data_IF_962873037628
#
_entry.id   IF_962873037628
#
_cell.length_a   1.000
_cell.length_b   1.000
_cell.length_c   1.000
_cell.angle_alpha   90.00
_cell.angle_beta   90.00
_cell.angle_gamma   90.00
#
_symmetry.space_group_name_H-M   'P 1'
#
loop_
_entity.id
_entity.type
_entity.pdbx_description
1 polymer ?
#
# COMPACT_ATOMS: atom_id res chain seq x y z
N UNK A 1 -46.84 29.89 23.38
CA UNK A 1 -46.98 28.87 22.80
C UNK A 1 -45.90 28.37 22.02
N UNK A 2 -44.85 28.25 22.73
CA UNK A 2 -43.96 27.91 21.91
C UNK A 2 -42.93 26.89 23.27
N UNK A 3 -43.26 25.61 23.28
CA UNK A 3 -42.40 24.87 23.73
C UNK A 3 -41.43 23.83 22.72
N UNK A 4 -41.48 23.91 21.22
CA UNK A 4 -40.98 23.46 20.32
C UNK A 4 -39.28 23.71 19.63
N UNK A 5 -39.04 24.57 20.45
CA UNK A 5 -38.03 25.26 19.59
C UNK A 5 -36.48 25.29 20.25
N UNK A 6 -36.94 24.62 21.52
CA UNK A 6 -35.85 24.80 22.64
C UNK A 6 -34.92 23.08 22.62
N UNK A 7 -35.63 21.77 22.48
CA UNK A 7 -34.96 20.64 21.80
C UNK A 7 -34.33 20.12 20.66
N UNK A 8 -34.33 21.21 19.76
CA UNK A 8 -34.01 20.59 18.76
C UNK A 8 -32.28 21.35 18.56
N UNK A 9 -31.95 22.52 19.66
CA UNK A 9 -30.56 22.39 19.54
C UNK A 9 -29.53 21.68 20.38
N UNK A 10 -30.24 21.08 21.46
CA UNK A 10 -29.44 20.08 22.04
C UNK A 10 -28.78 18.81 21.60
N UNK A 11 -30.08 18.26 20.69
CA UNK A 11 -29.48 17.14 19.68
C UNK A 11 -28.52 17.16 18.61
N UNK A 12 -28.16 18.24 18.11
CA UNK A 12 -27.22 18.73 17.03
C UNK A 12 -26.00 18.59 17.71
N UNK A 13 -25.42 18.98 18.87
CA UNK A 13 -24.17 18.87 19.23
C UNK A 13 -23.77 17.75 19.73
N UNK A 14 -24.21 16.99 20.51
CA UNK A 14 -23.70 15.74 20.46
C UNK A 14 -23.74 14.41 19.40
N UNK A 15 -23.82 14.69 18.48
CA UNK A 15 -23.81 14.07 17.72
C UNK A 15 -22.09 14.35 16.90
N UNK A 16 -21.71 15.54 17.18
CA UNK A 16 -20.38 15.91 16.46
C UNK A 16 -19.17 15.40 17.71
N UNK A 17 -19.34 15.06 18.73
CA UNK A 17 -18.43 14.53 19.58
C UNK A 17 -17.90 13.55 19.04
N UNK A 18 -18.90 12.80 18.80
CA UNK A 18 -18.93 10.86 19.14
C UNK A 18 -17.76 10.95 17.56
N UNK A 19 -18.10 11.81 16.86
CA UNK A 19 -16.84 11.95 15.35
C UNK A 19 -15.74 11.83 15.53
N UNK A 20 -15.37 13.21 16.45
CA UNK A 20 -14.54 13.42 17.02
C UNK A 20 -13.17 12.82 17.20
N UNK A 21 -14.09 12.05 18.26
CA UNK A 21 -13.16 10.71 18.89
C UNK A 21 -12.56 9.76 17.83
N UNK A 22 -14.11 9.05 16.92
CA UNK A 22 -13.78 8.83 16.02
C UNK A 22 -12.50 8.32 15.01
N UNK A 23 -12.37 9.98 14.76
CA UNK A 23 -11.32 10.37 13.80
C UNK A 23 -10.20 9.87 14.59
N UNK A 24 -9.89 10.64 15.90
CA UNK A 24 -8.49 10.42 16.17
C UNK A 24 -7.72 8.72 16.15
N UNK A 25 -8.86 7.76 16.49
CA UNK A 25 -8.89 6.37 16.81
C UNK A 25 -8.47 5.91 15.16
N UNK A 26 -9.41 6.44 14.20
CA UNK A 26 -8.40 6.00 13.06
C UNK A 26 -7.35 6.36 12.59
N UNK A 27 -6.70 7.56 12.68
CA UNK A 27 -5.91 8.51 12.11
C UNK A 27 -4.53 7.93 13.27
N UNK A 28 -4.86 7.39 14.46
CA UNK A 28 -3.80 6.38 14.98
C UNK A 28 -3.76 5.25 14.37
N UNK A 29 -5.01 4.29 14.32
CA UNK A 29 -4.69 2.92 13.99
C UNK A 29 -4.36 2.99 12.10
N UNK A 30 -4.34 3.84 11.72
CA UNK A 30 -3.62 4.62 10.43
C UNK A 30 -2.33 4.48 10.39
N UNK A 31 -1.53 4.95 11.76
CA UNK A 31 -0.29 5.42 11.93
C UNK A 31 0.07 4.11 12.51
N UNK A 32 -0.68 3.38 12.96
CA UNK A 32 0.27 1.94 13.38
C UNK A 32 0.16 1.46 12.08
N UNK A 33 -0.94 0.87 11.27
CA UNK A 33 -0.45 0.22 10.35
C UNK A 33 0.74 0.64 9.27
N UNK A 34 0.54 1.90 9.05
CA UNK A 34 1.47 2.46 7.97
C UNK A 34 3.06 2.21 8.63
N UNK A 35 3.05 2.46 10.26
CA UNK A 35 4.49 1.78 10.53
C UNK A 35 4.75 0.28 10.78
N UNK A 36 4.08 -0.81 11.13
CA UNK A 36 4.06 -1.95 10.72
C UNK A 36 4.16 -2.69 9.32
N UNK A 37 3.55 -2.31 8.25
CA UNK A 37 4.03 -1.79 6.97
C UNK A 37 5.29 -1.64 6.70
N UNK A 38 5.67 -0.87 7.14
CA UNK A 38 7.38 -0.17 7.09
C UNK A 38 8.37 -1.06 7.75
N UNK A 39 7.95 -2.19 8.64
CA UNK A 39 8.59 -2.86 9.10
C UNK A 39 8.78 -3.88 8.75
N UNK A 40 7.40 -5.02 8.50
CA UNK A 40 7.15 -6.06 7.67
C UNK A 40 7.89 -5.73 5.90
N UNK A 41 7.60 -4.74 5.49
CA UNK A 41 8.48 -4.22 4.17
C UNK A 41 10.12 -4.72 4.47
N UNK A 42 10.36 -4.54 4.99
CA UNK A 42 12.52 -5.46 5.57
C UNK A 42 12.31 -6.65 5.92
N UNK A 43 10.94 -7.20 6.44
CA UNK A 43 11.02 -8.80 6.73
C UNK A 43 10.91 -9.62 6.20
N UNK A 44 10.49 -9.59 4.93
CA UNK A 44 10.06 -10.34 3.91
C UNK A 44 11.04 -10.46 2.38
N UNK A 45 11.83 -10.39 2.53
CA UNK A 45 12.90 -10.93 1.21
C UNK A 45 12.44 -12.26 0.66
N UNK A 46 12.03 -12.56 0.33
CA UNK A 46 10.99 -13.58 -0.54
C UNK A 46 10.40 -13.17 -1.42
N UNK A 47 11.65 -13.06 -2.35
CA UNK A 47 11.53 -12.08 -3.80
C UNK A 47 11.29 -12.83 -4.85
N UNK A 48 11.34 -13.87 -4.83
CA UNK A 48 11.16 -14.90 -5.97
C UNK A 48 9.43 -15.02 -6.44
N UNK A 49 8.39 -14.94 -5.70
CA UNK A 49 7.41 -15.40 -5.62
C UNK A 49 5.89 -13.80 -5.67
N UNK A 50 6.55 -12.70 -5.07
CA UNK A 50 5.75 -11.70 -5.27
C UNK A 50 5.26 -11.05 -6.59
N UNK A 51 7.00 -11.76 -7.94
CA UNK A 51 6.78 -10.43 -9.21
C UNK A 51 5.50 -10.84 -9.88
N UNK A 52 4.86 -12.41 -10.27
CA UNK A 52 3.76 -13.10 -10.78
C UNK A 52 2.89 -12.42 -11.30
N UNK A 53 2.15 -11.54 -9.98
CA UNK A 53 1.08 -10.85 -9.92
C UNK A 53 0.78 -9.28 -10.40
N UNK A 54 2.41 -8.80 -10.73
CA UNK A 54 2.52 -7.58 -11.21
C UNK A 54 2.19 -7.66 -12.58
N UNK A 55 1.22 -6.65 -13.34
CA UNK A 55 0.61 -6.45 -14.63
C UNK A 55 1.76 -5.20 -14.68
N UNK A 56 2.09 -4.35 -14.17
CA UNK A 56 2.69 -3.20 -15.02
C UNK A 56 3.35 -3.01 -13.81
N UNK A 57 4.57 -2.06 -14.28
CA UNK A 57 5.38 -1.30 -13.72
C UNK A 57 5.77 0.68 -13.96
N UNK A 58 5.22 1.18 -12.46
CA UNK A 58 4.96 2.50 -13.02
C UNK A 58 6.64 3.60 -12.17
N UNK A 59 7.06 4.18 -13.44
CA UNK A 59 8.37 4.92 -12.79
C UNK A 59 8.03 6.16 -11.92
N UNK A 60 8.59 6.19 -10.79
CA UNK A 60 8.97 7.24 -9.79
C UNK A 60 10.14 7.66 -8.83
N UNK A 61 10.23 8.74 -8.51
CA UNK A 61 11.18 9.20 -7.48
C UNK A 61 11.03 8.48 -6.24
N UNK A 62 12.15 7.73 -5.90
CA UNK A 62 11.56 7.57 -4.26
C UNK A 62 11.92 8.35 -3.00
N UNK A 63 11.69 8.56 -2.59
CA UNK A 63 11.47 9.54 -1.29
C UNK A 63 12.41 9.07 0.20
N UNK A 64 12.48 7.00 0.15
CA UNK A 64 12.97 6.55 0.96
C UNK A 64 13.82 5.52 -0.15
N UNK A 65 14.70 5.02 0.55
CA UNK A 65 15.57 3.82 0.26
C UNK A 65 14.93 2.72 0.14
N UNK A 66 14.85 1.41 -1.08
CA UNK A 66 14.20 1.05 -1.25
C UNK A 66 15.52 -0.44 -1.83
N UNK A 67 14.89 -1.75 -1.93
CA UNK A 67 16.28 -2.60 -2.62
C UNK A 67 15.61 -3.01 -4.14
N UNK A 68 15.69 -3.23 -5.01
CA UNK A 68 15.51 -3.59 -6.16
C UNK A 68 15.45 -5.35 -6.09
N UNK A 69 14.20 -5.60 -6.46
CA UNK A 69 13.10 -6.93 -5.71
C UNK A 69 13.95 -7.76 -7.11
N UNK A 70 14.89 -7.63 -7.65
CA UNK A 70 15.34 -8.64 -8.57
C UNK A 70 17.17 -9.03 -8.58
N UNK A 71 17.21 -7.45 -8.62
CA UNK A 71 19.25 -7.49 -8.41
C UNK A 71 19.30 -7.56 -7.13
N UNK A 72 18.85 -7.24 -5.97
CA UNK A 72 19.23 -6.74 -4.51
C UNK A 72 19.83 -5.60 -4.74
N UNK A 73 19.91 -4.81 -5.84
CA UNK A 73 20.94 -3.53 -5.81
C UNK A 73 20.06 -2.55 -4.40
N UNK A 74 20.77 -1.63 -3.75
CA UNK A 74 19.96 -0.91 -3.08
C UNK A 74 19.87 0.64 -4.05
N UNK A 75 18.54 0.96 -3.87
CA UNK A 75 17.86 2.26 -4.54
C UNK A 75 18.23 3.55 -3.48
N UNK A 76 18.79 4.28 -3.60
CA UNK A 76 18.90 5.38 -3.48
C UNK A 76 17.91 5.93 -2.74
N UNK A 77 17.44 7.02 -1.67
CA UNK A 77 16.45 8.17 -1.82
C UNK A 77 16.88 9.25 -2.67
N UNK A 78 15.60 9.72 -3.88
CA UNK A 78 16.08 10.96 -4.80
C UNK A 78 16.37 9.73 -6.26
N UNK A 79 16.06 8.61 -6.20
CA UNK A 79 16.94 7.52 -7.30
C UNK A 79 15.23 7.42 -8.03
N UNK A 80 15.51 7.56 -9.81
CA UNK A 80 14.59 6.85 -10.25
C UNK A 80 14.15 5.28 -9.99
N UNK A 81 12.90 5.07 -9.57
CA UNK A 81 13.04 3.04 -9.88
C UNK A 81 11.42 3.47 -10.53
N UNK A 82 10.77 2.23 -10.20
CA UNK A 82 9.43 1.50 -11.01
C UNK A 82 9.02 1.22 -10.13
N UNK A 83 7.98 1.29 -9.99
CA UNK A 83 6.82 0.72 -8.63
C UNK A 83 5.86 -0.54 -9.59
N UNK A 84 5.92 -1.55 -8.68
CA UNK A 84 5.03 -2.68 -9.12
C UNK A 84 3.58 -2.34 -9.04
N UNK A 85 2.52 -2.46 -10.32
CA UNK A 85 1.38 -2.38 -10.34
C UNK A 85 0.67 -4.06 -9.92
N UNK A 86 -0.62 -4.08 -9.50
CA UNK A 86 -1.41 -5.25 -8.83
C UNK A 86 -2.57 -4.63 -8.92
N UNK A 87 -3.32 -5.98 -8.48
CA UNK A 87 -4.89 -5.22 -8.32
C UNK A 87 -5.10 -5.83 -7.48
N UNK A 88 -4.76 -6.99 -7.01
CA UNK A 88 -4.55 -7.58 -5.45
C UNK A 88 -3.44 -7.03 -4.15
N UNK A 89 -3.70 -6.38 -3.21
CA UNK A 89 -3.17 -6.29 -2.13
C UNK A 89 -2.00 -7.30 -1.87
N UNK A 90 -0.72 -7.16 -1.97
CA UNK A 90 0.86 -7.33 -1.58
C UNK A 90 1.83 -6.29 -1.04
N UNK A 91 3.18 -7.37 -1.41
CA UNK A 91 4.15 -6.12 -0.80
C UNK A 91 4.37 -5.52 -1.60
N UNK A 92 5.06 -4.17 -1.09
CA UNK A 92 5.69 -3.07 -2.07
C UNK A 92 6.78 -3.20 -2.94
N UNK A 93 6.79 -3.67 -3.88
CA UNK A 93 8.35 -3.98 -5.15
C UNK A 93 8.46 -3.22 -6.03
N UNK A 94 10.13 -2.64 -5.89
CA UNK A 94 10.74 -1.82 -6.74
C UNK A 94 11.48 -2.72 -7.54
N UNK A 95 12.15 -2.13 -8.70
CA UNK A 95 12.91 -2.42 -9.50
C UNK A 95 13.51 -0.91 -10.09
N UNK A 96 15.17 -1.79 -10.24
CA UNK A 96 15.90 -0.28 -11.09
C UNK A 96 15.53 -0.92 -12.66
N UNK A 97 15.85 0.59 -13.15
CA UNK A 97 15.96 1.15 -14.11
C UNK A 97 16.04 0.47 -15.45
N UNK A 98 17.87 -1.04 -14.71
CA UNK A 98 17.95 -2.18 -15.67
C UNK A 98 16.92 -3.30 -15.44
N UNK A 99 16.44 -3.81 -15.02
CA UNK A 99 15.83 -4.85 -14.43
C UNK A 99 14.23 -4.77 -15.23
N UNK A 100 13.82 -3.05 -14.93
CA UNK A 100 12.28 -3.04 -15.50
C UNK A 100 12.44 -3.30 -16.69
N UNK A 101 13.46 -2.83 -17.83
CA UNK A 101 13.37 -2.99 -19.19
C UNK A 101 13.77 -4.80 -19.61
N UNK A 102 13.68 -5.41 -18.58
CA UNK A 102 13.48 -7.06 -18.99
C UNK A 102 12.83 -7.91 -18.41
N UNK A 103 11.41 -7.57 -18.72
CA UNK A 103 10.45 -8.50 -18.34
C UNK A 103 10.70 -9.25 -18.39
N UNK A 104 10.25 -10.02 -17.13
CA UNK A 104 10.74 -11.73 -16.94
C UNK A 104 9.15 -11.86 -17.83
N UNK A 105 9.54 -12.85 -18.24
CA UNK A 105 8.05 -13.91 -18.66
C UNK A 105 7.72 -14.32 -18.00
N UNK A 106 6.26 -14.00 -17.93
CA UNK A 106 5.13 -14.93 -17.01
C UNK A 106 5.43 -16.33 -17.00
N UNK A 107 5.93 -17.34 -15.93
CA UNK A 107 5.66 -18.43 -15.78
C UNK A 107 3.76 -19.09 -16.50
N UNK A 108 3.50 -18.88 -17.51
CA UNK A 108 1.86 -19.46 -18.35
C UNK A 108 1.72 -20.84 -16.58
N UNK A 109 0.97 -20.89 -15.75
CA UNK A 109 0.38 -22.18 -15.53
C UNK A 109 -0.58 -23.00 -16.96
N UNK A 110 0.18 -23.63 -17.55
CA UNK A 110 -0.32 -23.94 -18.54
C UNK A 110 -0.82 -25.74 -17.83
N UNK A 111 -2.25 -26.02 -17.38
CA UNK A 111 -3.22 -27.14 -17.76
C UNK A 111 -2.67 -28.10 -16.23
N UNK A 112 -3.22 -28.00 -15.59
CA UNK A 112 -4.27 -29.58 -15.11
C UNK A 112 -5.43 -28.90 -14.66
N UNK A 113 -6.41 -29.12 -15.42
CA UNK A 113 -7.87 -29.42 -15.32
C UNK A 113 -8.06 -30.72 -16.72
N UNK A 114 -7.24 -32.13 -16.02
CA UNK A 114 -8.39 -32.61 -16.70
C UNK A 114 -8.59 -34.06 -16.09
N UNK A 115 -9.91 -34.06 -15.56
CA UNK A 115 -10.40 -35.74 -15.43
C UNK A 115 -12.16 -35.12 -14.81
#
# INVERSE_FOLDING_TARGET
>A
MSLLVRNVLEGALDLVEDIVEDGLAVAQRSRRLARNLGRSAKATSGVADGLDDVYGWQELILNRAATCARCETDLAAGASAHRGLRDQPGSLLFLCTSCVRRPRRPRTHSEEETR
#
